data_IF_536778249990
#
_entry.id   IF_536778249990
#
_cell.length_a   1.000
_cell.length_b   1.000
_cell.length_c   1.000
_cell.angle_alpha   90.00
_cell.angle_beta   90.00
_cell.angle_gamma   90.00
#
_symmetry.space_group_name_H-M   'P 1'
#
loop_
_entity.id
_entity.type
_entity.pdbx_description
1 polymer ?
#
# COMPACT_ATOMS: atom_id res chain seq x y z
N UNK A 1 18.69 22.52 -7.23
CA UNK A 1 18.33 20.77 -6.81
C UNK A 1 18.44 19.97 -7.85
N UNK A 2 19.12 18.70 -7.47
CA UNK A 2 18.97 17.78 -8.53
C UNK A 2 17.82 16.99 -8.75
N UNK A 3 17.55 16.32 -9.77
CA UNK A 3 16.59 15.81 -10.20
C UNK A 3 16.56 14.46 -9.02
N UNK A 4 17.28 13.87 -8.57
CA UNK A 4 17.03 12.76 -7.26
C UNK A 4 16.91 13.49 -5.86
N UNK A 5 17.28 15.04 -5.72
CA UNK A 5 16.80 15.37 -4.92
C UNK A 5 14.71 16.10 -4.57
N UNK A 6 14.76 16.36 -5.68
CA UNK A 6 13.44 16.74 -6.34
C UNK A 6 12.42 15.29 -6.72
N UNK A 7 12.92 13.93 -6.51
CA UNK A 7 11.82 12.88 -6.39
C UNK A 7 11.94 12.56 -4.66
N UNK A 8 13.11 12.58 -4.59
CA UNK A 8 12.96 12.57 -2.82
C UNK A 8 12.02 13.68 -2.02
N UNK A 9 12.27 14.80 -1.94
CA UNK A 9 10.70 15.28 -1.33
C UNK A 9 9.90 15.32 -1.80
N UNK A 10 9.52 14.40 -2.90
CA UNK A 10 7.70 14.55 -3.39
C UNK A 10 7.52 13.06 -2.85
N UNK A 11 8.47 11.99 -2.75
CA UNK A 11 8.22 10.98 -2.50
C UNK A 11 7.90 11.29 -0.29
N UNK A 12 9.10 12.02 0.22
CA UNK A 12 8.73 12.34 1.41
C UNK A 12 7.63 13.06 2.08
N UNK A 13 6.97 14.24 1.22
CA UNK A 13 5.81 14.86 1.14
C UNK A 13 4.53 13.65 0.95
N UNK A 14 4.51 12.88 -0.31
CA UNK A 14 3.37 12.00 -0.28
C UNK A 14 3.40 10.89 0.64
N UNK A 15 4.34 10.55 0.96
CA UNK A 15 4.54 9.32 2.15
C UNK A 15 3.81 9.86 3.46
N UNK A 16 4.41 10.92 4.12
CA UNK A 16 4.14 11.78 5.23
C UNK A 16 2.44 11.96 4.87
N UNK A 17 1.58 12.22 3.89
CA UNK A 17 0.23 12.65 4.15
C UNK A 17 -0.46 11.21 3.78
N UNK A 18 0.56 10.04 3.44
CA UNK A 18 -0.52 8.68 3.61
C UNK A 18 -0.53 8.37 5.13
N UNK A 19 1.13 8.35 5.84
CA UNK A 19 1.47 8.00 6.99
C UNK A 19 0.21 8.83 8.24
N UNK A 20 -0.20 9.96 7.82
CA UNK A 20 -1.04 11.25 8.93
C UNK A 20 -2.57 10.19 8.16
N UNK A 21 -2.75 9.97 7.35
CA UNK A 21 -4.11 9.09 7.09
C UNK A 21 -3.89 7.75 8.07
N UNK A 22 -2.89 7.19 8.18
CA UNK A 22 -2.71 5.65 8.58
C UNK A 22 -3.05 6.25 10.42
N UNK A 23 -2.42 7.02 11.13
CA UNK A 23 -2.61 7.38 12.61
C UNK A 23 -3.89 6.70 13.52
N UNK A 24 -3.40 5.99 14.18
CA UNK A 24 -4.87 5.24 14.62
C UNK A 24 -5.66 4.53 14.28
N UNK A 25 -5.03 3.76 13.21
CA UNK A 25 -5.71 2.50 12.34
C UNK A 25 -6.14 1.38 13.26
N UNK A 26 -6.93 1.41 13.60
CA UNK A 26 -7.25 -0.10 14.27
C UNK A 26 -7.45 -1.35 13.31
N UNK A 27 -7.63 -2.55 13.83
CA UNK A 27 -7.55 -3.54 13.41
C UNK A 27 -9.48 -3.79 12.61
N UNK A 28 -10.11 -2.86 13.50
CA UNK A 28 -11.43 -3.24 12.63
C UNK A 28 -11.78 -2.30 11.87
N UNK A 29 -11.28 -1.30 11.32
CA UNK A 29 -10.83 -0.39 10.25
C UNK A 29 -10.55 -1.20 8.84
N UNK A 30 -9.15 -1.60 9.88
CA UNK A 30 -8.17 -2.55 8.34
C UNK A 30 -8.85 -3.52 7.83
N UNK A 31 -9.85 -4.13 8.97
CA UNK A 31 -10.60 -5.53 7.87
C UNK A 31 -11.81 -5.19 7.21
N UNK A 32 -12.51 -3.64 7.90
CA UNK A 32 -14.52 -3.20 7.58
C UNK A 32 -14.54 -3.18 6.01
N UNK A 33 -15.17 -3.78 5.31
CA UNK A 33 -15.80 -4.02 4.07
C UNK A 33 -16.99 -2.89 3.95
N UNK A 34 -16.80 -1.90 3.26
CA UNK A 34 -17.86 -0.90 2.93
C UNK A 34 -18.95 -1.51 2.09
N UNK A 35 -18.76 -2.54 1.20
CA UNK A 35 -19.74 -3.10 0.58
C UNK A 35 -19.21 -4.21 0.17
N UNK A 36 -20.43 -5.34 0.22
CA UNK A 36 -20.80 -6.64 -0.08
C UNK A 36 -19.01 -7.07 -1.21
N UNK A 37 -18.54 -8.22 -1.03
CA UNK A 37 -17.45 -8.90 -2.37
C UNK A 37 -16.59 -7.38 -2.25
N UNK A 38 -16.24 -7.01 -1.48
CA UNK A 38 -14.47 -6.51 -1.14
C UNK A 38 -13.64 -7.55 -1.54
N UNK A 39 -12.71 -6.82 -2.36
CA UNK A 39 -11.19 -7.31 -2.29
C UNK A 39 -10.36 -7.06 -0.88
N UNK A 40 -10.44 -8.17 0.12
CA UNK A 40 -9.61 -8.01 1.27
C UNK A 40 -8.54 -8.66 1.68
N UNK A 41 -7.81 -8.92 2.38
CA UNK A 41 -6.81 -9.74 3.35
C UNK A 41 -7.69 -10.60 4.43
N UNK A 42 -7.55 -11.96 4.15
CA UNK A 42 -8.68 -13.25 5.02
C UNK A 42 -7.88 -14.27 5.17
N UNK A 43 -7.85 -15.52 5.34
CA UNK A 43 -8.01 -16.92 5.28
C UNK A 43 -8.85 -17.60 4.42
N UNK A 44 -7.98 -18.14 3.49
CA UNK A 44 -8.29 -19.38 2.45
C UNK A 44 -9.11 -20.30 3.00
N UNK A 45 -9.84 -21.49 2.24
CA UNK A 45 -10.06 -22.78 3.49
C UNK A 45 -9.01 -23.45 3.90
N UNK A 46 -7.63 -23.34 3.66
CA UNK A 46 -6.87 -23.65 3.81
C UNK A 46 -6.17 -23.33 5.67
N UNK A 47 -6.77 -22.17 5.94
CA UNK A 47 -6.45 -21.47 6.85
C UNK A 47 -5.22 -20.25 6.79
N UNK A 48 -4.55 -20.09 5.52
CA UNK A 48 -3.50 -19.65 5.01
C UNK A 48 -3.87 -17.86 4.91
N UNK A 49 -3.60 -17.14 5.36
CA UNK A 49 -3.72 -15.56 5.27
C UNK A 49 -3.45 -15.15 3.42
N UNK A 50 -4.36 -14.49 2.90
CA UNK A 50 -4.18 -14.46 1.39
C UNK A 50 -4.77 -12.92 1.34
N UNK A 51 -4.35 -12.23 0.49
CA UNK A 51 -5.15 -11.50 -0.20
C UNK A 51 -5.68 -11.50 -1.94
N UNK A 52 -6.85 -11.11 -1.87
CA UNK A 52 -7.84 -11.49 -3.18
C UNK A 52 -7.11 -10.74 -4.03
N UNK A 53 -6.84 -11.33 -5.36
CA UNK A 53 -6.55 -11.22 -6.69
C UNK A 53 -7.09 -11.94 -7.48
N UNK A 54 -6.91 -11.32 -8.77
CA UNK A 54 -7.58 -12.43 -9.98
C UNK A 54 -6.78 -11.35 -11.29
N UNK A 55 -6.45 -12.41 -12.05
CA UNK A 55 -5.86 -11.98 -13.47
C UNK A 55 -6.67 -12.77 -14.55
N UNK A 56 -7.31 -12.31 -15.91
CA UNK A 56 -7.16 -10.84 -15.29
C UNK A 56 -8.21 -10.21 -14.39
N UNK A 57 -7.75 -8.49 -14.29
CA UNK A 57 -8.49 -7.55 -13.44
C UNK A 57 -10.00 -8.01 -14.02
N UNK A 58 -10.79 -8.23 -12.67
CA UNK A 58 -12.35 -8.36 -12.98
C UNK A 58 -13.15 -7.20 -13.58
N UNK A 59 -14.01 -7.11 -14.41
CA UNK A 59 -14.62 -5.97 -15.15
C UNK A 59 -16.44 -6.05 -14.69
N UNK A 60 -16.51 -5.21 -13.36
CA UNK A 60 -16.48 -4.33 -13.05
C UNK A 60 -14.84 -4.12 -11.60
N UNK A 61 -14.11 -3.54 -11.96
CA UNK A 61 -13.00 -3.97 -10.89
C UNK A 61 -14.05 -3.92 -9.16
N UNK A 62 -13.65 -5.20 -8.86
CA UNK A 62 -14.10 -4.98 -7.08
C UNK A 62 -13.42 -3.31 -6.19
N UNK A 63 -14.42 -3.21 -5.47
CA UNK A 63 -14.24 -2.51 -4.31
C UNK A 63 -12.76 -3.20 -3.26
N UNK A 64 -12.18 -1.90 -2.82
CA UNK A 64 -10.82 -2.81 -1.72
C UNK A 64 -11.25 -2.67 -0.35
N UNK A 65 -10.71 -3.39 0.70
CA UNK A 65 -10.58 -2.74 2.12
C UNK A 65 -9.45 -1.94 2.06
N UNK A 66 -9.31 -1.45 3.23
CA UNK A 66 -7.96 -0.27 3.92
C UNK A 66 -7.15 -1.83 3.58
N UNK A 67 -7.30 -2.96 4.33
CA UNK A 67 -6.15 -3.84 4.84
C UNK A 67 -4.92 -4.04 3.23
N UNK A 68 -6.57 -4.40 2.05
CA UNK A 68 -5.82 -5.21 1.13
C UNK A 68 -4.91 -3.87 0.38
N UNK A 69 -5.44 -2.34 0.91
CA UNK A 69 -4.96 -1.50 -0.08
C UNK A 69 -3.68 -1.33 0.75
N UNK A 70 -3.02 -1.44 1.85
CA UNK A 70 -2.57 -1.33 2.52
C UNK A 70 -1.18 -2.82 2.23
N UNK A 71 -1.53 -3.89 2.45
CA UNK A 71 -0.59 -5.19 1.94
C UNK A 71 0.11 -4.38 0.17
N UNK A 72 -1.20 -4.43 -0.57
CA UNK A 72 -0.85 -4.14 -1.77
C UNK A 72 0.45 -3.28 -2.09
N UNK A 73 0.10 -1.88 -1.36
CA UNK A 73 1.06 -0.64 -1.71
C UNK A 73 2.73 -1.27 -1.29
N UNK A 74 2.45 -2.11 0.35
CA UNK A 74 4.06 -2.48 0.88
C UNK A 74 4.42 -3.20 -0.01
N UNK A 75 3.58 -4.34 -0.50
CA UNK A 75 3.93 -5.43 -0.69
C UNK A 75 5.16 -4.69 -2.68
N UNK A 76 4.32 -3.67 -3.19
CA UNK A 76 4.52 -3.74 -4.35
C UNK A 76 5.98 -2.59 -4.37
N UNK A 77 6.22 -2.27 -3.07
CA UNK A 77 7.77 -1.41 -2.56
C UNK A 77 8.37 -2.31 -2.48
N UNK A 78 7.88 -3.46 -1.59
CA UNK A 78 9.45 -4.41 -1.42
C UNK A 78 9.47 -5.29 -2.50
N UNK A 79 8.80 -5.37 -3.50
CA UNK A 79 9.09 -5.85 -4.42
C UNK A 79 9.80 -5.23 -5.83
N UNK A 80 9.56 -3.81 -6.11
CA UNK A 80 10.23 -3.26 -6.70
C UNK A 80 11.72 -3.26 -6.24
N UNK A 81 12.12 -2.89 -4.92
CA UNK A 81 13.52 -3.03 -4.00
C UNK A 81 13.85 -4.01 -4.45
N UNK A 82 13.38 -5.14 -4.29
CA UNK A 82 13.81 -6.59 -5.03
C UNK A 82 14.29 -6.55 -5.72
N UNK A 83 13.79 -6.25 -7.10
CA UNK A 83 14.33 -6.73 -8.19
C UNK A 83 14.37 -5.48 -9.04
N UNK A 84 14.58 -4.10 -9.17
CA UNK A 84 15.57 -3.13 -8.95
C UNK A 84 16.55 -2.77 -8.89
N UNK A 85 16.90 -2.70 -7.47
CA UNK A 85 18.04 -2.74 -6.98
C UNK A 85 18.61 -3.93 -5.03
N UNK A 86 17.54 -4.90 -5.51
CA UNK A 86 18.27 -5.54 -4.44
C UNK A 86 18.52 -7.21 -5.36
N UNK A 87 18.57 -8.43 -4.80
CA UNK A 87 19.08 -9.60 -5.28
C UNK A 87 18.09 -10.35 -5.82
N UNK A 88 16.58 -10.50 -6.70
CA UNK A 88 15.58 -10.47 -7.21
C UNK A 88 15.58 -11.86 -7.03
N UNK A 89 15.28 -12.64 -5.90
CA UNK A 89 14.88 -13.49 -4.87
C UNK A 89 13.47 -13.13 -4.81
N UNK A 90 13.02 -12.69 -3.97
CA UNK A 90 11.77 -12.75 -3.65
C UNK A 90 10.51 -12.64 -4.72
N UNK A 91 9.53 -13.50 -4.12
CA UNK A 91 8.30 -14.38 -5.19
C UNK A 91 7.06 -13.17 -4.21
N UNK A 92 5.98 -12.96 -5.65
CA UNK A 92 4.84 -12.98 -4.90
C UNK A 92 4.38 -13.92 -3.62
N UNK A 93 4.45 -15.43 -4.34
CA UNK A 93 3.75 -16.24 -3.06
C UNK A 93 4.45 -15.53 -2.14
N UNK A 94 5.78 -15.55 -1.73
CA UNK A 94 6.92 -15.43 -0.70
C UNK A 94 6.05 -14.15 0.52
N UNK A 95 4.80 -13.61 0.06
CA UNK A 95 4.35 -12.03 0.87
C UNK A 95 3.24 -12.83 1.39
N UNK A 96 3.46 -13.22 2.73
CA UNK A 96 2.17 -13.46 3.47
C UNK A 96 1.52 -12.13 3.70
N UNK A 97 0.17 -11.73 3.20
CA UNK A 97 -0.33 -10.43 3.81
C UNK A 97 -0.52 -10.26 5.86
N UNK A 98 0.11 -8.85 5.66
CA UNK A 98 -0.18 -8.61 7.67
C UNK A 98 -1.47 -9.14 7.51
N UNK A 99 -1.61 -9.14 8.87
CA UNK A 99 -2.74 -9.53 9.87
C UNK A 99 -3.21 -8.73 10.46
N UNK A 100 -2.36 -7.58 10.93
CA UNK A 100 -3.23 -6.78 11.90
C UNK A 100 -3.02 -5.18 11.00
N UNK A 101 -3.71 -4.02 11.15
CA UNK A 101 -3.12 -3.09 11.16
C UNK A 101 -1.67 -2.62 10.91
N UNK A 102 -0.90 -2.60 12.83
CA UNK A 102 0.04 -2.47 12.85
C UNK A 102 0.97 -3.04 11.95
N UNK A 103 0.73 -4.58 11.72
CA UNK A 103 1.38 -5.28 10.44
C UNK A 103 1.62 -4.58 9.11
N UNK A 104 0.80 -4.11 9.00
CA UNK A 104 0.37 -3.48 7.77
C UNK A 104 1.47 -2.05 7.63
N UNK A 105 1.51 -1.41 8.63
CA UNK A 105 1.60 0.13 8.76
C UNK A 105 3.57 -0.19 8.62
N UNK A 106 3.55 -1.32 9.57
CA UNK A 106 5.45 -1.05 10.02
C UNK A 106 5.98 -2.33 8.73
N UNK A 107 5.20 -3.02 7.68
CA UNK A 107 5.94 -3.26 6.42
C UNK A 107 5.80 -2.15 5.21
N UNK A 108 4.46 -0.99 5.54
CA UNK A 108 4.74 0.03 4.02
C UNK A 108 6.21 1.09 4.85
N UNK A 109 6.20 0.89 5.87
CA UNK A 109 7.46 1.57 6.23
C UNK A 109 8.68 1.31 5.89
N UNK A 110 8.85 -0.02 6.21
CA UNK A 110 9.94 -1.08 5.77
C UNK A 110 10.21 -0.73 4.19
N UNK A 111 9.23 -0.85 3.77
CA UNK A 111 9.06 -0.72 2.20
C UNK A 111 9.63 0.81 1.39
N UNK A 112 9.11 1.37 2.34
CA UNK A 112 8.98 2.86 2.17
C UNK A 112 10.76 3.47 2.11
N UNK A 113 11.18 2.97 3.45
CA UNK A 113 12.80 2.87 3.99
C UNK A 113 13.73 2.42 2.98
N UNK A 114 13.28 1.81 2.56
CA UNK A 114 14.34 0.82 1.82
C UNK A 114 14.21 1.15 0.13
N UNK A 115 13.53 1.76 -0.52
CA UNK A 115 13.31 2.34 -2.06
C UNK A 115 13.75 3.76 -1.47
N UNK A 116 13.60 4.42 -0.53
CA UNK A 116 14.21 5.28 -0.19
C UNK A 116 15.51 5.94 -0.30
N UNK A 117 15.89 4.95 0.14
CA UNK A 117 17.42 4.49 0.77
C UNK A 117 18.58 4.08 -1.03
N UNK A 118 18.13 3.33 -1.64
CA UNK A 118 18.01 2.85 -3.08
C UNK A 118 18.06 4.48 -3.95
N UNK A 119 16.93 5.16 -3.75
CA UNK A 119 17.11 6.18 -4.19
C UNK A 119 18.22 7.31 -4.17
N UNK A 120 18.53 7.56 -2.77
CA UNK A 120 19.15 8.28 -1.65
C UNK A 120 20.70 8.32 -2.36
N UNK A 121 20.97 6.89 -2.81
CA UNK A 121 22.79 6.01 -3.32
C UNK A 121 22.20 6.42 -4.63
N UNK A 122 21.61 6.70 -5.62
CA UNK A 122 21.59 7.39 -7.18
C UNK A 122 22.03 8.37 -7.37
N UNK A 123 22.91 9.02 -8.41
CA UNK A 123 23.15 10.06 -9.13
C UNK A 123 21.95 10.17 -10.14
N UNK A 124 21.91 11.73 -10.46
CA UNK A 124 20.53 12.52 -11.80
C UNK A 124 21.00 10.94 -12.93
N UNK A 125 22.00 11.06 -13.29
CA UNK A 125 22.97 9.51 -14.78
C UNK A 125 21.88 8.63 -13.95
N UNK A 126 22.33 8.33 -13.56
CA UNK A 126 21.68 6.47 -12.61
C UNK A 126 20.11 6.63 -12.81
N UNK A 127 19.43 7.69 -12.57
CA UNK A 127 18.03 7.71 -12.63
C UNK A 127 17.43 7.24 -14.36
N UNK A 128 18.14 7.44 -15.12
CA UNK A 128 17.84 7.04 -16.52
C UNK A 128 18.50 5.30 -16.49
N UNK A 129 18.81 5.12 -15.86
CA UNK A 129 19.64 3.40 -16.28
C UNK A 129 18.70 2.64 -15.76
N UNK A 130 18.39 1.61 -17.05
CA UNK A 130 17.26 0.40 -16.90
C UNK A 130 17.45 -0.54 -15.50
N UNK A 131 16.58 -0.28 -15.11
CA UNK A 131 16.04 -1.42 -13.56
C UNK A 131 15.39 -2.46 -13.82
N UNK A 132 15.06 -4.03 -13.50
CA UNK A 132 14.10 -4.99 -13.98
C UNK A 132 13.47 -5.17 -12.85
N UNK A 133 12.15 -5.22 -13.41
CA UNK A 133 10.85 -5.12 -12.43
C UNK A 133 10.56 -6.70 -12.35
N UNK A 134 9.97 -6.45 -11.23
CA UNK A 134 9.24 -8.26 -11.10
C UNK A 134 8.42 -8.85 -12.20
N UNK A 135 8.06 -8.51 -13.30
CA UNK A 135 7.55 -9.35 -14.33
C UNK A 135 8.24 -9.11 -15.46
N UNK A 136 9.43 -8.93 -15.36
CA UNK A 136 10.74 -8.80 -16.61
C UNK A 136 10.88 -7.98 -17.51
N UNK A 137 10.09 -6.50 -17.61
CA UNK A 137 10.21 -5.71 -18.01
C UNK A 137 11.81 -5.00 -17.80
N UNK A 138 12.17 -3.87 -18.06
CA UNK A 138 12.96 -3.07 -17.82
C UNK A 138 12.66 -1.85 -17.66
N UNK A 139 12.88 -0.67 -16.62
CA UNK A 139 12.63 0.55 -16.82
C UNK A 139 13.45 1.52 -16.26
N UNK A 140 13.53 2.48 -17.24
CA UNK A 140 14.64 3.78 -16.46
C UNK A 140 14.30 3.94 -14.62
N UNK A 141 15.07 3.69 -13.91
CA UNK A 141 14.87 3.80 -12.27
C UNK A 141 13.90 4.91 -11.77
N UNK A 142 14.01 6.53 -12.44
CA UNK A 142 12.98 7.33 -12.21
C UNK A 142 11.52 7.00 -12.21
N UNK A 143 11.70 5.82 -13.17
CA UNK A 143 10.04 5.55 -13.10
C UNK A 143 9.37 4.41 -11.84
N UNK A 144 10.46 3.85 -11.72
CA UNK A 144 10.25 2.74 -10.32
C UNK A 144 10.07 3.61 -9.27
N UNK A 145 10.15 4.65 -8.90
CA UNK A 145 10.11 5.99 -7.66
C UNK A 145 8.87 6.98 -8.40
N UNK A 146 8.25 7.26 -9.45
CA UNK A 146 7.39 7.62 -9.89
C UNK A 146 6.32 6.84 -9.48
N UNK A 147 6.33 5.69 -9.90
CA UNK A 147 5.20 4.75 -9.72
C UNK A 147 4.84 4.74 -8.23
N UNK A 148 6.00 4.52 -7.68
CA UNK A 148 5.72 3.71 -6.10
C UNK A 148 5.39 5.75 -5.60
N UNK A 149 5.36 6.57 -5.50
CA UNK A 149 5.26 8.03 -5.25
C UNK A 149 3.23 7.73 -5.99
N UNK A 150 2.75 7.73 -7.20
CA UNK A 150 1.98 7.58 -7.48
C UNK A 150 0.80 6.68 -6.76
N UNK A 151 1.49 5.73 -6.44
CA UNK A 151 0.71 4.47 -5.23
C UNK A 151 0.66 4.99 -4.25
N UNK A 152 1.18 5.60 -3.73
CA UNK A 152 1.58 6.46 -2.12
C UNK A 152 -0.13 7.35 -2.04
N UNK A 153 0.15 8.19 -3.49
CA UNK A 153 -0.90 9.20 -3.51
C UNK A 153 -2.11 9.16 -3.86
N UNK A 154 -2.49 8.24 -4.74
CA UNK A 154 -3.44 7.39 -5.46
C UNK A 154 -4.07 6.39 -4.12
N UNK A 155 -3.58 5.82 -3.47
CA UNK A 155 -4.07 4.43 -2.22
C UNK A 155 -4.32 5.49 -1.21
N UNK A 156 -3.33 6.48 -0.79
CA UNK A 156 -3.46 7.04 0.12
C UNK A 156 -4.52 7.78 0.46
N UNK A 157 -5.14 8.50 -0.70
CA UNK A 157 -6.53 9.57 -1.12
C UNK A 157 -7.82 8.18 -0.66
N UNK A 158 -7.09 6.98 -1.38
CA UNK A 158 -8.50 5.98 -1.28
C UNK A 158 -8.70 5.55 0.27
N UNK A 159 -7.54 5.48 1.17
CA UNK A 159 -7.64 4.88 2.30
C UNK A 159 -7.60 6.07 3.53
N UNK A 160 -7.89 7.31 3.21
CA UNK A 160 -8.57 8.59 3.71
C UNK A 160 -10.22 8.48 3.54
N UNK A 161 -10.22 8.25 2.63
CA UNK A 161 -11.67 8.41 1.79
C UNK A 161 -12.62 7.41 3.03
N UNK A 162 -12.13 5.83 2.81
CA UNK A 162 -12.32 4.90 3.64
C UNK A 162 -12.76 5.02 5.00
N UNK A 163 -11.47 5.86 5.78
CA UNK A 163 -11.72 5.82 6.98
C UNK A 163 -12.74 6.99 7.59
N UNK A 164 -12.96 8.29 6.24
CA UNK A 164 -13.93 8.68 6.86
C UNK A 164 -15.01 8.87 6.47
N UNK A 165 -15.32 7.05 6.22
CA UNK A 165 -16.58 7.11 6.06
C UNK A 165 -16.89 5.81 6.75
N UNK A 166 -15.98 4.86 7.47
CA UNK A 166 -15.53 4.26 8.32
C UNK A 166 -16.68 4.99 9.61
N UNK A 167 -15.61 5.86 10.09
CA UNK A 167 -16.23 6.80 11.38
C UNK A 167 -17.44 7.27 10.78
N UNK A 168 -17.93 7.91 10.04
CA UNK A 168 -19.18 8.58 9.63
C UNK A 168 -20.91 7.22 9.78
N UNK A 169 -20.27 6.10 9.41
CA UNK A 169 -21.32 4.82 9.73
C UNK A 169 -21.33 4.33 10.78
N UNK A 170 -19.65 4.34 11.66
CA UNK A 170 -19.97 3.47 13.00
C UNK A 170 -20.16 4.49 14.00
N UNK A 171 -19.63 5.87 13.53
CA UNK A 171 -20.06 6.73 14.65
C UNK A 171 -21.83 7.11 14.43
N UNK A 172 -22.38 6.99 13.50
CA UNK A 172 -23.76 7.22 13.33
C UNK A 172 -24.24 5.42 14.40
N UNK A 173 -23.92 4.93 14.40
CA UNK A 173 -23.78 3.41 14.82
C UNK A 173 -24.23 3.50 16.46
N UNK A 174 -23.17 4.10 17.28
CA UNK A 174 -23.06 4.46 18.79
C UNK A 174 -23.89 5.40 19.00
N UNK A 175 -24.22 6.73 18.32
CA UNK A 175 -25.17 7.59 18.44
C UNK A 175 -26.46 6.73 18.83
N UNK A 176 -27.30 5.89 17.88
CA UNK A 176 -28.12 5.11 17.85
C UNK A 176 -27.96 4.59 18.80
N UNK A 177 -27.56 3.45 19.35
CA UNK A 177 -27.04 2.61 20.64
C UNK A 177 -26.97 3.33 22.47
N UNK A 178 -26.98 4.61 22.10
CA UNK A 178 -26.88 5.41 22.68
C UNK A 178 -28.39 6.07 23.52
N UNK A 179 -29.30 5.92 22.57
CA UNK A 179 -30.77 6.31 22.77
C UNK A 179 -31.44 5.72 22.74
N UNK A 180 -31.31 4.50 22.88
CA UNK A 180 -32.61 3.34 23.47
C UNK A 180 -31.97 3.01 24.96
N UNK A 181 -31.74 3.26 25.36
CA UNK A 181 -31.36 3.33 27.18
C UNK A 181 -31.75 4.25 27.94
N UNK A 182 -32.93 4.93 27.72
CA UNK A 182 -33.45 5.66 28.58
C UNK A 182 -35.33 5.40 28.66
#
# INVERSE_FOLDING_TARGET
MSRVQLLLAQTDEVYTRLRQRLVGLTDVEYFWEPAPGCWTVHRDESGAWISDYAEPDPDPAPFTTIGWRLAHIADCKLMYHEWAFGPRKLTWPDLTPPTTAADAVARLERGHRLLREDLEGLTDRELDEPRLTNWGEEWPAWRIFWTMLDHDAHHGGEIGCLRDLYRTVDGASLSRGSSRRS
#
